data_IF_313245833946
#
_entry.id   IF_313245833946
#
_cell.length_a   1.000
_cell.length_b   1.000
_cell.length_c   1.000
_cell.angle_alpha   90.00
_cell.angle_beta   90.00
_cell.angle_gamma   90.00
#
_symmetry.space_group_name_H-M   'P 1'
#
loop_
_entity.id
_entity.type
_entity.pdbx_description
1 polymer ?
#
# COMPACT_ATOMS: atom_id res chain seq x y z
N UNK A 1 52.38 -17.99 43.32
CA UNK A 1 51.17 -16.75 43.36
C UNK A 1 51.04 -15.97 42.24
N UNK A 2 50.49 -16.51 41.14
CA UNK A 2 49.48 -15.79 40.21
C UNK A 2 50.57 -15.89 39.12
N UNK A 3 49.81 -17.11 38.21
CA UNK A 3 50.06 -17.01 37.04
C UNK A 3 49.54 -15.97 35.85
N UNK A 4 49.82 -15.29 35.00
CA UNK A 4 49.23 -14.35 34.16
C UNK A 4 48.42 -15.20 32.66
N UNK A 5 47.37 -15.63 32.75
CA UNK A 5 46.66 -15.43 31.10
C UNK A 5 47.60 -14.75 30.37
N UNK A 6 47.99 -15.03 29.42
CA UNK A 6 48.43 -14.76 28.30
C UNK A 6 46.82 -14.27 27.77
N UNK A 7 46.84 -13.09 27.18
CA UNK A 7 45.64 -12.58 26.44
C UNK A 7 45.46 -13.06 25.23
N UNK A 8 44.86 -13.41 24.43
CA UNK A 8 44.85 -14.07 23.38
C UNK A 8 44.16 -12.50 22.08
N UNK A 9 45.06 -13.05 21.00
CA UNK A 9 44.49 -12.01 20.52
C UNK A 9 43.87 -11.48 19.86
N UNK A 10 42.99 -10.47 19.06
CA UNK A 10 41.56 -10.63 18.34
C UNK A 10 41.98 -11.66 17.23
N UNK A 11 41.45 -12.72 17.39
CA UNK A 11 41.39 -13.60 16.68
C UNK A 11 40.69 -12.78 14.75
N UNK A 12 41.64 -12.27 13.81
CA UNK A 12 41.18 -12.23 12.50
C UNK A 12 39.42 -12.37 12.69
N UNK A 13 38.84 -11.24 12.31
CA UNK A 13 37.42 -11.75 12.01
C UNK A 13 37.34 -12.19 10.55
N UNK A 14 37.33 -13.39 10.33
CA UNK A 14 37.04 -13.85 8.61
C UNK A 14 35.69 -13.63 8.49
N UNK A 15 35.49 -12.32 7.49
CA UNK A 15 33.81 -12.41 7.19
C UNK A 15 34.00 -13.79 6.35
N UNK A 16 33.79 -14.55 7.12
CA UNK A 16 32.40 -15.84 6.88
C UNK A 16 31.12 -15.08 5.90
N UNK A 17 30.92 -15.05 4.56
CA UNK A 17 29.91 -14.77 3.83
C UNK A 17 28.76 -15.15 4.90
N UNK A 18 28.32 -14.26 6.09
CA UNK A 18 27.48 -14.24 7.06
C UNK A 18 26.12 -14.79 5.64
N UNK A 19 25.87 -16.09 6.20
CA UNK A 19 24.42 -16.19 5.56
C UNK A 19 23.48 -16.36 6.60
N UNK A 20 23.13 -14.52 6.84
CA UNK A 20 21.94 -14.75 7.31
C UNK A 20 20.97 -14.95 6.39
N UNK A 21 20.10 -16.18 7.00
CA UNK A 21 18.88 -15.86 6.97
C UNK A 21 17.94 -14.94 6.77
N UNK A 22 17.68 -14.04 5.78
CA UNK A 22 16.92 -13.19 5.17
C UNK A 22 16.24 -12.86 6.70
N UNK A 23 16.30 -11.96 6.95
CA UNK A 23 15.25 -11.79 8.05
C UNK A 23 14.12 -11.59 7.72
N UNK A 24 13.34 -12.94 7.14
CA UNK A 24 12.41 -12.64 6.91
C UNK A 24 11.03 -11.90 8.03
N UNK A 25 11.51 -10.43 7.96
CA UNK A 25 9.94 -9.99 9.20
C UNK A 25 9.07 -10.09 9.21
N UNK A 26 8.85 -10.99 10.13
CA UNK A 26 7.33 -11.90 10.34
C UNK A 26 6.27 -10.84 10.60
N UNK A 27 6.44 -9.64 10.20
CA UNK A 27 5.03 -8.74 10.55
C UNK A 27 4.78 -8.15 8.85
N UNK A 28 5.81 -8.70 7.66
CA UNK A 28 5.33 -8.00 6.61
C UNK A 28 4.97 -9.96 5.77
N UNK A 29 3.83 -9.84 5.82
CA UNK A 29 3.42 -11.01 5.35
C UNK A 29 3.71 -10.86 3.38
N UNK A 30 4.75 -10.77 3.04
CA UNK A 30 5.35 -10.75 1.62
C UNK A 30 4.23 -11.47 0.34
N UNK A 31 3.63 -12.45 1.41
CA UNK A 31 2.84 -13.44 0.25
C UNK A 31 1.24 -12.70 0.11
N UNK A 32 0.67 -12.09 0.94
CA UNK A 32 -0.64 -11.44 1.30
C UNK A 32 -0.59 -10.12 0.86
N UNK A 33 0.32 -9.39 0.40
CA UNK A 33 0.02 -7.64 0.01
C UNK A 33 -0.39 -7.54 -1.45
N UNK A 34 -0.30 -8.24 -2.07
CA UNK A 34 -0.66 -8.12 -3.91
C UNK A 34 -2.66 -8.99 -3.39
N UNK A 35 -2.71 -9.42 -2.76
CA UNK A 35 -4.14 -10.33 -2.61
C UNK A 35 -5.13 -9.36 -2.06
N UNK A 36 -4.29 -8.55 -0.55
CA UNK A 36 -4.87 -7.23 0.29
C UNK A 36 -5.10 -6.32 -0.94
N UNK A 37 -4.16 -5.84 -1.40
CA UNK A 37 -4.27 -4.99 -1.84
C UNK A 37 -5.34 -4.74 -2.97
N UNK A 38 -5.56 -6.00 -4.04
CA UNK A 38 -6.71 -6.70 -4.98
C UNK A 38 -7.73 -6.07 -3.90
N UNK A 39 -7.91 -6.82 -3.15
CA UNK A 39 -9.02 -6.73 -2.20
C UNK A 39 -9.58 -5.79 -2.07
N UNK A 40 -8.65 -4.57 -0.98
CA UNK A 40 -9.07 -2.94 -1.03
C UNK A 40 -10.11 -2.40 -2.43
N UNK A 41 -8.93 -3.02 -3.50
CA UNK A 41 -9.77 -2.08 -4.54
C UNK A 41 -11.42 -2.75 -4.98
N UNK A 42 -11.21 -3.92 -4.98
CA UNK A 42 -12.38 -3.99 -5.46
C UNK A 42 -13.99 -3.65 -3.74
N UNK A 43 -13.24 -3.52 -2.70
CA UNK A 43 -13.89 -3.29 -1.87
C UNK A 43 -14.54 -1.81 -2.44
N UNK A 44 -13.63 -0.99 -2.60
CA UNK A 44 -13.26 0.47 -2.40
C UNK A 44 -14.46 0.77 -3.99
N UNK A 45 -14.29 -0.05 -4.97
CA UNK A 45 -15.36 -0.08 -6.38
C UNK A 45 -16.12 -0.31 -5.93
N UNK A 46 -16.56 -1.70 -5.39
CA UNK A 46 -18.15 -1.97 -4.75
C UNK A 46 -18.52 -1.22 -3.72
N UNK A 47 -18.11 -0.60 -2.95
CA UNK A 47 -18.65 0.53 -1.99
C UNK A 47 -19.48 2.02 -3.03
N UNK A 48 -18.63 2.24 -4.35
CA UNK A 48 -18.95 3.52 -4.75
C UNK A 48 -20.32 2.74 -5.83
N UNK A 49 -20.31 1.70 -6.38
CA UNK A 49 -21.31 1.44 -6.85
C UNK A 49 -22.11 1.07 -6.33
N UNK A 50 -22.10 0.86 -5.08
CA UNK A 50 -23.40 0.27 -3.90
C UNK A 50 -24.05 1.43 -3.99
N UNK A 51 -23.15 2.52 -3.07
CA UNK A 51 -23.71 3.91 -3.02
C UNK A 51 -24.28 4.76 -4.23
N UNK A 52 -24.09 4.14 -5.49
CA UNK A 52 -24.64 4.89 -6.99
C UNK A 52 -25.45 4.09 -7.20
N UNK A 53 -25.73 2.20 -6.66
CA UNK A 53 -26.89 1.84 -7.24
C UNK A 53 -27.76 1.48 -6.33
N UNK A 54 -27.93 2.08 -4.83
CA UNK A 54 -28.89 1.98 -3.66
C UNK A 54 -29.40 3.36 -3.87
N UNK A 55 -29.11 4.63 -4.36
CA UNK A 55 -29.95 5.51 -4.18
C UNK A 55 -30.30 6.17 -5.62
N UNK A 56 -31.51 5.91 -6.17
CA UNK A 56 -32.18 6.72 -7.37
C UNK A 56 -31.89 7.93 -7.61
N UNK A 57 -31.65 8.23 -6.33
CA UNK A 57 -31.47 10.34 -5.70
C UNK A 57 -29.50 10.35 -5.79
N UNK A 58 -28.68 9.38 -5.74
CA UNK A 58 -27.65 9.41 -6.46
C UNK A 58 -27.39 9.24 -8.06
N UNK A 59 -27.96 8.49 -8.64
CA UNK A 59 -28.24 8.49 -10.18
C UNK A 59 -29.03 9.78 -10.66
N UNK A 60 -29.57 10.47 -9.84
CA UNK A 60 -30.10 11.98 -10.41
C UNK A 60 -29.00 12.80 -9.94
N UNK A 61 -28.63 12.81 -9.16
CA UNK A 61 -27.28 14.00 -8.57
C UNK A 61 -26.00 13.70 -8.91
N UNK A 62 -25.59 12.76 -9.83
CA UNK A 62 -25.03 11.76 -10.92
C UNK A 62 -24.86 13.01 -12.09
N UNK A 63 -26.05 12.66 -12.80
CA UNK A 63 -26.51 13.18 -13.92
C UNK A 63 -26.93 14.46 -14.51
N UNK A 64 -27.59 15.20 -12.71
CA UNK A 64 -26.99 16.45 -12.50
C UNK A 64 -26.12 16.73 -12.66
N UNK A 65 -25.24 16.87 -12.29
CA UNK A 65 -24.01 17.03 -11.87
C UNK A 65 -22.83 17.14 -13.29
N UNK A 66 -23.15 16.09 -13.66
CA UNK A 66 -22.67 16.23 -15.09
C UNK A 66 -23.44 16.89 -16.32
N UNK A 67 -24.15 17.02 -16.16
CA UNK A 67 -25.15 17.57 -16.96
C UNK A 67 -25.00 19.48 -17.30
N UNK A 68 -25.07 20.03 -15.64
CA UNK A 68 -24.48 21.05 -15.31
C UNK A 68 -22.94 21.16 -15.49
N UNK A 69 -22.07 20.15 -15.50
CA UNK A 69 -20.76 20.64 -16.01
C UNK A 69 -20.33 20.89 -16.88
N UNK A 70 -21.10 19.89 -18.18
CA UNK A 70 -21.23 20.22 -19.54
C UNK A 70 -21.71 21.72 -19.86
N UNK A 71 -22.74 22.36 -19.47
CA UNK A 71 -23.35 23.22 -19.79
C UNK A 71 -22.30 25.00 -19.34
N UNK A 72 -22.09 24.26 -18.11
CA UNK A 72 -21.28 25.20 -17.41
C UNK A 72 -19.66 25.30 -18.33
N UNK A 73 -18.77 24.03 -19.25
CA UNK A 73 -17.50 24.31 -19.64
C UNK A 73 -18.28 24.91 -21.34
N UNK A 74 -19.03 24.69 -21.47
CA UNK A 74 -20.01 25.19 -22.92
C UNK A 74 -20.41 26.90 -22.46
N UNK A 75 -20.60 27.09 -21.58
CA UNK A 75 -20.45 28.58 -20.99
C UNK A 75 -19.28 29.63 -21.12
N UNK A 76 -17.98 29.01 -20.27
CA UNK A 76 -17.14 29.42 -20.14
C UNK A 76 -16.23 29.67 -21.81
N UNK A 77 -16.33 28.31 -22.34
CA UNK A 77 -16.04 28.29 -23.72
C UNK A 77 -16.31 29.28 -24.86
N UNK A 78 -17.75 29.44 -24.16
CA UNK A 78 -18.42 30.48 -25.53
C UNK A 78 -18.18 31.89 -24.97
N UNK A 79 -18.50 32.75 -23.72
CA UNK A 79 -18.34 34.04 -23.34
C UNK A 79 -16.97 34.26 -22.80
#
# INVERSE_FOLDING_TARGET
MFSQPETPLPSTIQESPSTEPIQQDPLIAKGWQREQYIGIAILVISLVAAVGYFSRRFEYALLFAFTLSIILIAFLLTI
#
